data_IF_601989870585
#
_entry.id   IF_601989870585
#
_cell.length_a   1.000
_cell.length_b   1.000
_cell.length_c   1.000
_cell.angle_alpha   90.00
_cell.angle_beta   90.00
_cell.angle_gamma   90.00
#
_symmetry.space_group_name_H-M   'P 1'
#
loop_
_entity.id
_entity.type
_entity.pdbx_description
1 polymer ?
#
# COMPACT_ATOMS: atom_id res chain seq x y z
N UNK A 1 53.71 -32.01 3.06
CA UNK A 1 52.89 -33.16 2.85
C UNK A 1 51.47 -32.82 3.48
N UNK A 2 50.23 -33.49 3.12
CA UNK A 2 50.01 -33.70 1.58
C UNK A 2 48.44 -33.62 2.09
N UNK A 3 47.59 -33.18 0.68
CA UNK A 3 47.86 -33.07 -0.46
C UNK A 3 46.82 -32.33 -1.16
N UNK A 4 47.00 -32.41 -3.00
CA UNK A 4 45.64 -31.48 -3.41
C UNK A 4 44.59 -32.50 -4.04
N UNK A 5 43.32 -32.41 -4.20
CA UNK A 5 42.21 -32.97 -5.04
C UNK A 5 41.69 -31.48 -5.46
N UNK A 6 41.20 -31.05 -6.12
CA UNK A 6 40.56 -30.60 -7.18
C UNK A 6 39.44 -31.56 -7.44
N UNK A 7 38.03 -31.63 -7.79
CA UNK A 7 36.86 -31.99 -8.38
C UNK A 7 35.56 -31.56 -7.54
N UNK A 8 35.17 -31.11 -8.95
CA UNK A 8 34.53 -31.04 -10.03
C UNK A 8 33.68 -29.86 -10.43
N UNK A 9 33.95 -29.10 -11.81
CA UNK A 9 32.78 -28.47 -12.08
C UNK A 9 31.46 -28.78 -13.06
N UNK A 10 30.73 -29.11 -12.56
CA UNK A 10 29.10 -29.77 -13.31
C UNK A 10 28.86 -28.67 -13.58
N UNK A 11 28.69 -28.20 -14.86
CA UNK A 11 28.45 -26.99 -15.82
C UNK A 11 27.04 -28.31 -16.22
N UNK A 12 25.56 -27.53 -16.19
CA UNK A 12 24.46 -28.24 -17.24
C UNK A 12 24.04 -27.01 -17.78
N UNK A 13 23.20 -27.29 -19.03
CA UNK A 13 23.00 -26.77 -19.96
C UNK A 13 21.75 -25.81 -19.93
N UNK A 14 21.89 -24.42 -20.70
CA UNK A 14 21.11 -23.34 -21.29
C UNK A 14 20.16 -24.05 -21.90
N UNK A 15 18.95 -24.31 -22.01
CA UNK A 15 18.00 -24.51 -22.81
C UNK A 15 16.92 -23.91 -23.55
N UNK A 16 17.85 -22.77 -24.65
CA UNK A 16 16.52 -22.09 -25.32
C UNK A 16 15.65 -22.82 -26.55
N UNK A 17 14.72 -22.64 -25.95
CA UNK A 17 12.82 -22.86 -26.69
C UNK A 17 12.99 -21.31 -27.11
N UNK A 18 12.81 -21.83 -29.08
CA UNK A 18 12.66 -20.46 -29.89
C UNK A 18 11.18 -20.67 -30.83
N UNK A 19 10.74 -19.65 -30.79
CA UNK A 19 9.72 -19.55 -31.58
C UNK A 19 8.35 -20.47 -32.06
N UNK A 20 7.22 -19.42 -31.57
CA UNK A 20 6.40 -20.01 -32.86
C UNK A 20 5.82 -18.33 -33.02
N UNK A 21 5.70 -17.25 -33.89
CA UNK A 21 5.24 -16.32 -34.46
C UNK A 21 3.63 -16.68 -35.81
N UNK A 22 2.76 -16.69 -35.28
CA UNK A 22 1.39 -16.97 -36.08
C UNK A 22 0.96 -15.56 -36.65
N UNK A 23 0.83 -15.37 -38.02
CA UNK A 23 0.53 -14.19 -38.61
C UNK A 23 -0.51 -14.38 -39.77
N UNK A 24 -1.57 -14.33 -39.89
CA UNK A 24 -2.43 -14.27 -40.88
C UNK A 24 -3.99 -13.93 -40.49
N UNK A 25 -4.93 -12.81 -41.25
CA UNK A 25 -4.58 -12.23 -42.83
C UNK A 25 -6.38 -11.74 -42.94
N UNK A 26 -6.11 -10.22 -43.70
CA UNK A 26 -7.02 -9.83 -44.20
C UNK A 26 -8.65 -9.57 -43.98
N UNK A 27 -9.56 -8.70 -43.59
CA UNK A 27 -10.85 -8.67 -44.49
C UNK A 27 -10.92 -7.11 -44.91
N UNK A 28 -11.40 -7.17 -45.92
CA UNK A 28 -11.20 -5.90 -46.08
C UNK A 28 -13.03 -5.15 -46.39
N UNK A 29 -13.36 -3.69 -46.49
CA UNK A 29 -14.69 -3.44 -46.45
C UNK A 29 -14.77 -1.70 -46.40
N UNK A 30 -15.77 -1.01 -47.50
CA UNK A 30 -15.18 -0.02 -48.17
C UNK A 30 -16.48 0.83 -47.48
N UNK A 31 -16.72 1.86 -47.45
CA UNK A 31 -17.52 3.48 -47.53
C UNK A 31 -18.57 3.37 -48.03
N UNK A 32 -20.00 3.98 -47.91
CA UNK A 32 -19.59 5.36 -48.31
C UNK A 32 -20.89 6.48 -46.97
N UNK A 33 -20.67 7.65 -47.39
CA UNK A 33 -21.51 9.23 -47.20
C UNK A 33 -23.11 8.33 -47.51
N UNK A 34 -23.38 10.09 -46.92
CA UNK A 34 -25.39 10.24 -46.80
C UNK A 34 -26.05 11.11 -45.81
N UNK A 35 -26.59 12.18 -45.98
CA UNK A 35 -27.68 12.50 -45.47
C UNK A 35 -27.83 12.80 -44.20
N UNK A 36 -27.29 14.10 -43.26
CA UNK A 36 -27.98 15.23 -43.76
C UNK A 36 -29.68 15.39 -43.06
N UNK A 37 -29.88 16.40 -42.05
CA UNK A 37 -31.18 16.27 -41.13
C UNK A 37 -30.40 17.55 -39.84
N UNK A 38 -31.51 18.56 -40.50
CA UNK A 38 -32.33 19.93 -40.00
C UNK A 38 -31.45 19.83 -38.31
N UNK A 39 -31.35 21.38 -38.43
CA UNK A 39 -31.34 22.62 -37.59
C UNK A 39 -32.41 22.10 -36.62
N UNK A 40 -32.79 22.27 -34.67
CA UNK A 40 -33.60 22.78 -34.20
C UNK A 40 -32.85 23.41 -33.14
N UNK A 41 -33.04 24.92 -33.48
CA UNK A 41 -32.54 25.79 -31.63
C UNK A 41 -33.61 26.12 -31.25
N UNK A 42 -33.53 25.65 -29.90
CA UNK A 42 -34.06 26.27 -28.78
C UNK A 42 -33.77 26.93 -27.51
N UNK A 43 -34.05 28.21 -27.09
CA UNK A 43 -33.97 29.17 -25.82
C UNK A 43 -32.75 28.28 -24.72
N UNK A 44 -31.99 29.49 -24.34
CA UNK A 44 -31.78 29.74 -23.30
C UNK A 44 -32.84 29.27 -21.84
N UNK A 45 -31.83 29.15 -20.91
CA UNK A 45 -32.18 29.30 -19.69
C UNK A 45 -31.09 29.41 -19.09
N UNK A 46 -30.81 31.04 -18.55
CA UNK A 46 -29.64 31.51 -17.73
C UNK A 46 -29.94 31.32 -16.17
N UNK A 47 -29.78 30.07 -15.89
CA UNK A 47 -29.75 30.16 -14.20
C UNK A 47 -28.65 31.20 -13.16
N UNK A 48 -29.19 31.91 -12.76
CA UNK A 48 -27.96 32.82 -11.79
C UNK A 48 -27.11 31.77 -11.11
N UNK A 49 -25.44 32.30 -10.59
CA UNK A 49 -25.02 31.45 -9.63
C UNK A 49 -25.50 31.44 -8.18
N UNK A 50 -25.90 30.45 -7.61
CA UNK A 50 -26.12 30.94 -5.73
C UNK A 50 -24.94 31.00 -5.48
N UNK A 51 -24.54 32.11 -4.86
CA UNK A 51 -23.37 32.07 -4.12
C UNK A 51 -24.03 31.77 -2.75
N UNK A 52 -23.18 30.15 -2.89
CA UNK A 52 -22.85 29.09 -1.39
C UNK A 52 -21.49 30.27 -0.45
N UNK A 53 -22.20 30.98 0.84
CA UNK A 53 -21.21 31.43 1.24
C UNK A 53 -20.25 29.96 1.82
N UNK A 54 -19.06 30.35 1.88
CA UNK A 54 -18.30 29.05 2.63
C UNK A 54 -18.55 28.94 4.08
N UNK A 55 -19.41 28.09 4.50
CA UNK A 55 -19.54 27.71 6.04
C UNK A 55 -18.27 27.19 6.72
N UNK A 56 -18.42 28.48 7.81
CA UNK A 56 -16.66 28.32 8.10
C UNK A 56 -16.53 26.29 8.55
N UNK A 57 -15.04 26.87 8.26
CA UNK A 57 -14.02 25.35 8.56
C UNK A 57 -14.47 25.21 9.95
N UNK A 58 -14.61 23.64 10.52
CA UNK A 58 -15.11 22.90 11.31
C UNK A 58 -13.64 23.12 12.18
N UNK A 59 -13.44 23.48 12.96
CA UNK A 59 -12.23 23.23 14.07
C UNK A 59 -11.55 21.86 14.01
N UNK A 60 -10.30 21.46 13.80
CA UNK A 60 -9.91 20.55 13.35
C UNK A 60 -9.66 19.47 13.97
N UNK A 61 -10.49 18.46 14.44
CA UNK A 61 -10.58 17.34 15.27
C UNK A 61 -9.43 16.76 15.55
N UNK A 62 -8.64 17.69 16.74
CA UNK A 62 -7.11 17.09 17.52
C UNK A 62 -7.42 15.43 17.36
N UNK A 63 -6.71 14.93 17.08
CA UNK A 63 -6.53 13.23 17.25
C UNK A 63 -5.68 12.69 18.15
N UNK A 64 -6.88 12.85 19.48
CA UNK A 64 -7.14 12.05 20.88
C UNK A 64 -6.06 10.73 20.70
N UNK A 65 -5.29 10.62 21.24
CA UNK A 65 -4.38 9.61 21.55
C UNK A 65 -3.05 10.09 20.79
N UNK A 66 -3.04 10.79 19.71
CA UNK A 66 -1.88 10.93 19.19
C UNK A 66 -0.44 11.18 19.54
N UNK A 67 0.75 11.04 19.19
CA UNK A 67 1.74 10.77 19.36
C UNK A 67 3.13 10.90 18.36
N UNK A 68 4.46 11.65 18.99
CA UNK A 68 5.88 11.20 18.11
C UNK A 68 6.29 9.92 18.28
N UNK A 69 6.13 9.16 19.65
CA UNK A 69 6.63 8.50 19.71
C UNK A 69 6.21 6.90 20.08
N UNK A 70 7.10 5.98 19.41
CA UNK A 70 6.97 4.66 18.91
C UNK A 70 5.69 4.39 20.09
N UNK A 71 4.76 3.44 19.57
CA UNK A 71 3.79 2.64 19.86
C UNK A 71 3.77 1.14 19.67
N UNK A 72 4.26 0.56 20.15
CA UNK A 72 4.15 -1.29 20.22
C UNK A 72 3.44 -2.04 21.06
N UNK A 73 3.22 -3.01 20.52
CA UNK A 73 2.48 -4.44 21.36
C UNK A 73 3.01 -5.82 20.98
N UNK A 74 3.33 -6.58 22.02
CA UNK A 74 3.70 -7.90 21.99
C UNK A 74 2.42 -8.55 21.15
N UNK A 75 3.10 -9.80 20.58
CA UNK A 75 2.04 -10.59 20.17
C UNK A 75 1.57 -11.11 21.56
N UNK A 76 -0.04 -11.71 21.06
CA UNK A 76 -0.66 -12.24 21.89
C UNK A 76 -0.81 -13.64 21.61
N UNK A 77 0.27 -14.02 20.73
CA UNK A 77 0.04 -15.88 20.86
C UNK A 77 -1.28 -16.59 20.10
N UNK A 78 -2.23 -15.60 19.27
CA UNK A 78 -2.88 -16.15 18.55
C UNK A 78 -3.16 -16.29 16.84
N UNK A 79 -1.75 -16.84 16.62
CA UNK A 79 -1.56 -17.46 15.41
C UNK A 79 -1.06 -16.22 14.48
N UNK A 80 -0.74 -16.30 13.04
CA UNK A 80 -0.43 -15.64 12.42
C UNK A 80 -1.59 -14.54 11.55
N UNK A 81 -1.71 -13.01 12.08
CA UNK A 81 -2.05 -12.19 11.13
C UNK A 81 -1.91 -12.31 9.54
N UNK A 82 -2.80 -12.83 8.79
CA UNK A 82 -2.87 -13.18 7.48
C UNK A 82 -3.36 -12.09 6.67
N UNK A 83 -2.64 -11.19 5.88
CA UNK A 83 -2.95 -9.81 5.51
C UNK A 83 -4.08 -9.89 4.42
N UNK A 84 -5.15 -9.22 4.53
CA UNK A 84 -6.58 -9.25 3.53
C UNK A 84 -6.17 -8.20 2.38
N UNK A 85 -6.38 -7.06 3.44
CA UNK A 85 -6.49 -5.54 2.63
C UNK A 85 -5.40 -4.58 3.10
N UNK A 86 -5.02 -3.34 2.35
CA UNK A 86 -4.08 -2.43 2.83
C UNK A 86 -4.81 -1.48 2.38
N UNK A 87 -5.14 -0.34 3.11
CA UNK A 87 -6.08 0.66 2.57
C UNK A 87 -5.68 2.28 3.11
N UNK A 88 -5.44 3.00 2.27
CA UNK A 88 -5.02 4.46 2.39
C UNK A 88 -6.26 5.59 1.82
N UNK A 89 -6.51 6.91 3.13
CA UNK A 89 -7.57 7.33 2.56
C UNK A 89 -7.22 8.40 3.85
N UNK A 90 -7.77 9.38 3.30
CA UNK A 90 -7.82 11.47 4.11
C UNK A 90 -8.91 10.91 4.89
N UNK A 91 -8.96 11.34 5.85
CA UNK A 91 -10.49 11.62 6.99
C UNK A 91 -10.07 13.12 7.69
N UNK A 92 -11.15 13.68 8.17
CA UNK A 92 -11.61 14.87 8.72
C UNK A 92 -10.43 15.07 9.79
N UNK A 93 -9.20 16.23 9.90
CA UNK A 93 -7.90 15.86 10.79
C UNK A 93 -6.69 15.05 10.75
N UNK A 94 -7.04 14.35 9.95
CA UNK A 94 -5.89 12.81 9.61
C UNK A 94 -5.78 12.09 8.33
N UNK A 95 -4.86 11.73 8.13
CA UNK A 95 -4.89 10.63 7.06
C UNK A 95 -4.73 9.16 8.02
N UNK A 96 -5.34 7.83 7.26
CA UNK A 96 -5.76 7.03 7.51
C UNK A 96 -4.84 5.35 6.66
N UNK A 97 -4.04 4.81 7.15
CA UNK A 97 -4.02 3.63 6.52
C UNK A 97 -4.64 2.67 7.76
N UNK A 98 -4.92 1.81 7.30
CA UNK A 98 -5.31 0.27 7.44
C UNK A 98 -5.08 -0.91 6.87
N UNK A 99 -4.47 -1.81 7.70
CA UNK A 99 -3.94 -2.82 7.34
C UNK A 99 -5.53 -4.03 7.89
N UNK A 100 -5.68 -5.05 7.19
CA UNK A 100 -7.30 -5.87 7.12
C UNK A 100 -6.81 -7.40 7.29
N UNK A 101 -6.70 -7.90 8.48
CA UNK A 101 -6.48 -9.45 8.35
C UNK A 101 -7.35 -10.55 8.60
N UNK A 102 -7.15 -11.78 8.33
CA UNK A 102 -8.20 -13.01 8.71
C UNK A 102 -6.78 -13.74 9.72
N UNK A 103 -7.34 -14.39 10.83
CA UNK A 103 -6.61 -14.47 11.84
C UNK A 103 -6.27 -14.53 12.98
N UNK A 104 -5.55 -13.73 12.97
CA UNK A 104 -5.12 -12.95 14.59
C UNK A 104 -5.04 -11.86 14.10
N UNK A 105 -4.83 -10.68 15.24
CA UNK A 105 -4.30 -9.40 14.82
C UNK A 105 -2.72 -9.36 15.16
N UNK A 106 -1.62 -9.50 14.27
CA UNK A 106 -0.30 -9.47 15.02
C UNK A 106 -0.22 -8.76 15.91
N UNK A 107 0.93 -8.42 16.91
CA UNK A 107 2.18 -7.86 17.60
C UNK A 107 2.65 -7.11 16.61
N UNK A 108 3.06 -5.47 17.00
CA UNK A 108 3.63 -4.78 16.16
C UNK A 108 4.08 -3.42 16.88
N UNK A 109 5.08 -2.90 16.14
CA UNK A 109 6.15 -2.01 16.63
C UNK A 109 5.79 -1.04 14.87
N UNK A 110 5.36 0.24 15.70
CA UNK A 110 5.11 1.68 15.30
C UNK A 110 5.36 2.94 15.69
N UNK A 111 6.69 2.92 14.39
CA UNK A 111 7.68 4.28 14.62
C UNK A 111 8.04 4.90 13.60
N UNK A 112 8.81 6.63 13.96
CA UNK A 112 9.58 6.74 12.95
C UNK A 112 10.98 6.38 12.97
N UNK A 113 11.43 6.21 11.57
CA UNK A 113 12.64 5.38 11.47
C UNK A 113 13.46 6.69 10.51
N UNK A 114 14.86 6.72 10.25
CA UNK A 114 15.90 7.39 9.97
C UNK A 114 15.83 6.97 8.22
N UNK A 115 16.27 7.25 7.44
CA UNK A 115 16.30 6.84 6.15
C UNK A 115 18.04 6.85 5.58
N UNK A 116 18.43 5.68 4.76
CA UNK A 116 17.54 5.08 3.67
C UNK A 116 16.46 3.81 4.03
N UNK A 117 15.70 4.02 3.95
CA UNK A 117 14.69 2.91 4.07
C UNK A 117 15.23 1.23 3.39
N UNK A 118 15.06 0.10 3.37
CA UNK A 118 15.84 -0.88 2.59
C UNK A 118 14.52 -2.04 3.34
N UNK A 119 14.61 -3.08 2.50
CA UNK A 119 13.55 -3.90 2.03
C UNK A 119 14.08 -5.62 2.76
N UNK A 120 13.51 -5.63 3.90
CA UNK A 120 13.44 -7.28 4.09
C UNK A 120 13.24 -8.18 3.31
N UNK A 121 14.06 -9.36 3.10
CA UNK A 121 15.38 -9.23 3.79
C UNK A 121 16.85 -9.12 3.35
N UNK A 122 16.07 -8.26 1.61
CA UNK A 122 17.12 -8.40 0.41
C UNK A 122 18.40 -6.96 0.96
N UNK A 123 18.12 -5.84 1.79
CA UNK A 123 18.73 -5.18 1.80
C UNK A 123 18.45 -3.94 1.12
N UNK A 124 17.60 -4.38 -0.11
CA UNK A 124 17.48 -3.09 -1.17
C UNK A 124 17.21 -1.89 -0.80
N UNK A 125 17.43 -0.99 -1.21
CA UNK A 125 17.14 1.01 -0.70
C UNK A 125 15.18 0.85 -1.59
N UNK A 126 14.38 1.03 -1.09
CA UNK A 126 13.20 1.45 -1.17
C UNK A 126 13.28 2.79 -1.79
N UNK A 127 12.41 3.15 -2.50
CA UNK A 127 12.23 4.27 -2.90
C UNK A 127 11.13 4.60 -1.78
N UNK A 128 10.64 5.83 -1.26
CA UNK A 128 9.17 6.48 -0.15
C UNK A 128 9.38 7.54 -0.64
N UNK A 129 8.72 8.16 -0.94
CA UNK A 129 8.06 9.52 -1.32
C UNK A 129 7.51 10.34 0.29
N UNK A 130 8.31 11.11 0.23
CA UNK A 130 7.89 12.12 1.57
C UNK A 130 9.26 12.55 2.33
N UNK A 131 9.34 12.81 3.34
CA UNK A 131 10.33 13.50 4.22
C UNK A 131 10.68 12.77 5.31
N UNK A 132 9.63 11.87 6.19
CA UNK A 132 9.98 11.31 7.47
C UNK A 132 9.15 9.72 6.86
N UNK A 133 9.85 8.55 7.47
CA UNK A 133 9.24 7.65 7.44
C UNK A 133 8.66 6.84 8.49
N UNK A 134 7.54 6.78 8.72
CA UNK A 134 6.54 5.64 9.57
C UNK A 134 6.81 4.18 9.42
N UNK A 135 7.73 3.48 10.24
CA UNK A 135 8.01 2.18 9.57
C UNK A 135 6.51 1.75 10.82
N UNK A 136 5.75 0.77 10.52
CA UNK A 136 5.18 -0.33 10.78
C UNK A 136 5.59 -1.54 10.72
N UNK A 137 6.22 -2.16 11.71
CA UNK A 137 6.45 -3.49 11.38
C UNK A 137 5.56 -4.61 12.41
N UNK A 138 5.13 -5.88 11.86
CA UNK A 138 3.98 -6.56 12.31
C UNK A 138 4.93 -7.96 12.59
N UNK A 139 4.68 -8.69 13.67
CA UNK A 139 4.79 -10.11 14.15
C UNK A 139 3.94 -10.58 14.97
N UNK A 140 3.42 -11.86 14.91
CA UNK A 140 3.82 -12.76 13.25
C UNK A 140 2.97 -12.22 12.67
N UNK A 141 2.79 -12.26 11.35
CA UNK A 141 2.40 -11.83 9.90
C UNK A 141 2.46 -12.06 8.85
N UNK A 142 1.94 -12.14 8.06
CA UNK A 142 1.84 -12.29 6.41
C UNK A 142 1.14 -12.30 5.47
N UNK A 143 1.44 -11.98 3.72
CA UNK A 143 0.34 -11.93 2.88
C UNK A 143 -0.07 -13.26 2.21
N UNK A 144 0.79 -14.45 2.80
CA UNK A 144 0.90 -15.59 2.51
C UNK A 144 0.71 -16.50 3.64
N UNK A 145 0.07 -17.64 3.48
CA UNK A 145 -0.88 -18.51 4.27
C UNK A 145 0.25 -19.64 4.14
N UNK A 146 1.34 -19.81 4.84
CA UNK A 146 2.47 -20.76 4.56
C UNK A 146 2.32 -22.46 5.61
N UNK A 147 0.93 -22.01 5.97
CA UNK A 147 0.30 -23.22 6.67
C UNK A 147 -0.54 -23.93 5.82
N UNK A 148 -1.33 -23.44 5.17
CA UNK A 148 -2.48 -24.05 3.96
C UNK A 148 -1.37 -24.74 2.95
N UNK A 149 -2.17 -25.96 2.29
CA UNK A 149 -2.03 -26.88 1.10
C UNK A 149 -1.31 -25.23 -0.16
N UNK A 150 -0.53 -25.41 -0.38
CA UNK A 150 0.32 -24.98 -1.64
C UNK A 150 0.43 -23.46 -1.86
N UNK A 151 0.51 -23.04 -0.27
CA UNK A 151 0.98 -21.75 0.36
C UNK A 151 0.16 -20.63 -0.56
N UNK A 152 -1.65 -20.02 -0.20
CA UNK A 152 -2.05 -19.35 -0.92
C UNK A 152 -1.64 -18.36 -0.71
N UNK A 153 -1.39 -16.91 -1.20
CA UNK A 153 -1.02 -15.63 -0.98
C UNK A 153 -2.87 -14.92 -0.66
N UNK A 154 -2.87 -14.26 0.82
CA UNK A 154 -3.78 -14.13 0.86
C UNK A 154 -4.05 -12.33 1.06
N UNK A 155 -2.80 -12.10 0.59
CA UNK A 155 -3.03 -10.12 -0.07
C UNK A 155 -2.08 -10.19 -1.44
N UNK A 156 -3.54 -9.76 -2.13
CA UNK A 156 -3.18 -9.67 -3.67
C UNK A 156 -3.05 -7.71 -4.06
N UNK A 157 -3.29 -7.05 -3.41
CA UNK A 157 -2.96 -5.71 -3.78
C UNK A 157 -1.44 -5.26 -4.04
N UNK A 158 -1.39 -3.93 -4.21
CA UNK A 158 -0.73 -2.84 -4.38
C UNK A 158 0.62 -2.82 -3.47
N UNK A 159 1.85 -3.66 -3.78
CA UNK A 159 2.65 -3.29 -2.93
C UNK A 159 3.43 -1.79 -2.62
N UNK A 160 2.53 -0.75 -3.13
CA UNK A 160 2.81 0.51 -2.97
C UNK A 160 1.50 0.71 -3.59
N UNK A 161 1.12 1.90 -1.81
CA UNK A 161 -0.51 2.46 -2.02
C UNK A 161 -0.50 3.85 -1.93
N UNK A 162 -0.66 4.83 -3.62
CA UNK A 162 -1.49 6.04 -3.22
C UNK A 162 -2.65 6.75 -3.23
N UNK A 163 -3.11 7.24 -1.97
CA UNK A 163 -4.30 8.33 -2.19
C UNK A 163 -4.47 9.67 -2.19
N UNK A 164 -5.57 10.47 -2.63
CA UNK A 164 -6.15 11.53 -2.14
C UNK A 164 -5.73 11.83 -0.47
N UNK A 165 -4.37 11.97 -0.08
CA UNK A 165 -4.54 12.12 1.51
C UNK A 165 -3.38 13.50 1.27
N UNK A 166 -3.76 13.99 2.76
CA UNK A 166 -2.61 15.20 3.23
C UNK A 166 -1.43 15.58 3.12
N UNK A 167 -0.98 14.77 4.19
CA UNK A 167 0.04 14.33 4.89
C UNK A 167 0.85 12.89 4.34
N UNK A 168 -0.15 12.40 4.52
CA UNK A 168 1.03 10.31 3.63
C UNK A 168 1.07 10.84 2.30
N UNK A 169 2.14 10.26 1.61
CA UNK A 169 2.08 10.54 0.03
C UNK A 169 1.71 8.87 -0.32
N UNK A 170 2.92 8.19 0.63
CA UNK A 170 2.26 6.69 0.24
C UNK A 170 2.26 5.63 1.13
N UNK A 171 2.07 4.33 1.24
CA UNK A 171 2.50 3.57 1.94
C UNK A 171 2.91 2.35 1.26
N UNK A 172 4.07 1.76 1.65
CA UNK A 172 4.93 1.11 0.87
C UNK A 172 5.28 -0.42 1.71
N UNK A 173 4.87 -1.50 1.14
CA UNK A 173 5.43 -2.72 1.32
C UNK A 173 6.60 -2.82 1.54
N UNK A 174 7.53 -2.62 2.54
CA UNK A 174 8.81 -2.78 3.07
C UNK A 174 9.51 -4.69 3.47
N UNK A 175 8.50 -5.62 3.77
CA UNK A 175 8.88 -6.96 3.99
C UNK A 175 7.72 -7.77 4.16
N UNK A 176 7.82 -9.13 3.78
CA UNK A 176 7.20 -10.06 4.66
C UNK A 176 8.05 -11.36 4.08
N UNK A 177 8.71 -12.14 5.18
CA UNK A 177 9.58 -13.05 5.29
C UNK A 177 9.57 -13.30 6.93
N UNK A 178 9.86 -14.77 7.46
CA UNK A 178 9.63 -15.21 8.79
C UNK A 178 8.83 -15.24 9.35
N UNK A 179 7.19 -14.81 8.96
CA UNK A 179 6.36 -14.21 9.34
C UNK A 179 6.55 -12.76 9.57
N UNK A 180 7.57 -11.91 9.41
CA UNK A 180 7.82 -10.58 9.73
C UNK A 180 7.40 -9.91 8.86
N UNK A 181 6.30 -8.54 9.04
CA UNK A 181 5.60 -8.13 7.77
C UNK A 181 6.10 -6.61 8.18
N UNK A 182 6.78 -6.29 7.41
CA UNK A 182 6.93 -4.54 7.65
C UNK A 182 5.82 -3.83 6.01
N UNK A 183 5.33 -2.97 6.67
CA UNK A 183 5.14 -1.46 5.93
C UNK A 183 6.08 0.21 6.21
N UNK A 184 5.82 0.55 5.43
CA UNK A 184 6.43 2.12 5.70
C UNK A 184 5.77 3.61 5.00
N UNK A 185 5.23 3.83 5.57
CA UNK A 185 3.83 5.18 5.68
C UNK A 185 5.07 6.76 5.08
N UNK A 186 5.41 6.55 4.11
CA UNK A 186 5.81 8.25 3.08
C UNK A 186 5.20 9.01 4.08
N UNK A 187 5.70 10.27 5.12
CA UNK A 187 4.76 11.53 5.53
C UNK A 187 5.75 12.85 5.44
N UNK A 188 5.06 13.71 4.68
CA UNK A 188 5.48 15.08 5.34
C UNK A 188 5.55 15.59 6.47
N UNK A 189 6.99 15.31 6.92
CA UNK A 189 7.62 15.44 8.43
C UNK A 189 7.14 14.86 8.92
N UNK A 190 7.44 14.59 10.23
CA UNK A 190 7.24 14.13 11.76
C UNK A 190 5.84 14.25 12.29
N UNK A 191 4.68 14.19 11.64
CA UNK A 191 3.10 13.97 12.09
C UNK A 191 3.26 13.28 13.41
N UNK A 192 2.32 14.05 14.23
CA UNK A 192 1.41 12.75 15.45
C UNK A 192 0.79 11.83 14.82
N UNK A 193 0.70 10.45 15.24
CA UNK A 193 0.28 9.20 14.61
C UNK A 193 -0.62 8.66 15.82
N UNK A 194 -1.68 8.20 15.86
CA UNK A 194 -2.55 7.21 16.51
C UNK A 194 -2.15 5.62 16.01
N UNK A 195 -1.78 4.59 16.80
CA UNK A 195 -2.67 3.07 16.25
C UNK A 195 -3.80 2.76 17.22
N UNK A 196 -4.79 2.47 16.44
CA UNK A 196 -6.06 1.78 17.05
C UNK A 196 -6.22 0.43 16.49
N UNK A 197 -6.55 -0.21 17.37
CA UNK A 197 -7.20 -2.00 16.72
C UNK A 197 -8.79 -2.11 16.65
N UNK A 198 -8.65 -2.87 15.33
CA UNK A 198 -10.81 -2.97 15.35
C UNK A 198 -10.34 -4.82 15.08
N UNK A 199 -11.75 -5.52 15.83
CA UNK A 199 -12.24 -6.30 15.30
C UNK A 199 -13.36 -6.66 14.51
N UNK A 200 -13.65 -8.02 13.97
CA UNK A 200 -14.71 -8.19 13.16
C UNK A 200 -14.61 -7.15 11.58
N UNK A 201 -13.33 -7.66 10.74
CA UNK A 201 -12.25 -7.79 11.04
C UNK A 201 -11.39 -7.74 11.79
N UNK A 202 -10.08 -8.54 12.19
CA UNK A 202 -9.39 -7.93 12.93
C UNK A 202 -8.54 -6.62 12.00
N UNK A 203 -8.25 -5.66 12.42
CA UNK A 203 -7.34 -4.77 11.82
C UNK A 203 -6.70 -3.55 12.37
N UNK A 204 -5.60 -3.57 12.22
CA UNK A 204 -4.81 -2.47 12.89
C UNK A 204 -4.91 -1.01 12.33
N UNK A 205 -5.11 -0.17 12.58
CA UNK A 205 -5.16 1.33 11.83
C UNK A 205 -4.54 2.61 12.69
N UNK A 206 -3.71 3.21 10.90
CA UNK A 206 -2.79 4.11 12.02
C UNK A 206 -3.29 5.66 11.17
N UNK A 207 -3.67 6.30 12.45
CA UNK A 207 -4.14 7.50 11.83
C UNK A 207 -3.15 8.19 11.90
N UNK A 208 -2.87 9.32 11.66
CA UNK A 208 -1.78 10.43 11.14
C UNK A 208 -2.40 11.64 10.78
N UNK A 209 -1.84 12.62 11.66
CA UNK A 209 -2.40 14.28 12.06
C UNK A 209 -2.48 14.91 10.89
N UNK A 210 -3.48 15.22 10.11
CA UNK A 210 -2.99 16.34 9.23
C UNK A 210 -3.06 17.93 10.06
N UNK A 211 -3.24 17.76 11.40
CA UNK A 211 -2.58 19.47 11.82
C UNK A 211 -1.17 19.17 12.05
N UNK A 212 -0.35 20.59 12.09
CA UNK A 212 1.38 20.24 12.15
C UNK A 212 0.91 20.58 13.72
N UNK A 213 1.84 19.72 14.55
CA UNK A 213 2.55 20.06 15.64
C UNK A 213 3.07 20.77 15.72
N UNK A 214 3.32 22.21 16.57
CA UNK A 214 4.96 22.69 16.22
C UNK A 214 5.55 22.37 17.76
#
# INVERSE_FOLDING_TARGET
MAFVTLRDRASLPLVALALSAVAAVAACGQSPEGESGSSSSVSSSASAPASSTPTASTPSASLSGAALSAISRPPSGGGIGLLRAARLASQSGYDRFVLEFSGALPGYDVRYVDGPIRADPSDQVLAVDGSAYLLIRLEPASGVDLMADGAPTTYTGPGVIRGDTVVVREAVAAGDFEAVMSWVLGVDGRQAFRVTELTGPPRLVIDVSTNASF
#
